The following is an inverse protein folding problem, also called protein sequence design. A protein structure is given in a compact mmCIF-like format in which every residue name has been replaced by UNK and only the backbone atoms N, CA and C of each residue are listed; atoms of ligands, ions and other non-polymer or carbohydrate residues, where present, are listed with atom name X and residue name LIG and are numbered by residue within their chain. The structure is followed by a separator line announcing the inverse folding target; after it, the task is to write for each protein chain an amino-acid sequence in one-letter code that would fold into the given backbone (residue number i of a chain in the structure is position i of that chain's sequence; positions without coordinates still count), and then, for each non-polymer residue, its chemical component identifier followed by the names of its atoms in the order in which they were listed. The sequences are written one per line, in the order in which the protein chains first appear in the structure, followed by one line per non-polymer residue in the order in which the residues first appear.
data_IF_110804256918
#
_entry.id   IF_110804256918
#
_cell.length_a   1.000
_cell.length_b   1.000
_cell.length_c   1.000
_cell.angle_alpha   90.00
_cell.angle_beta   90.00
_cell.angle_gamma   90.00
#
_symmetry.space_group_name_H-M   'P 1'
#
loop_
_entity.id
_entity.type
_entity.pdbx_description
1 polymer ?
#
# COMPACT_ATOMS: atom_id res chain seq x y z
N UNK A 1 -11.01 -8.37 10.77
CA UNK A 1 -10.60 -9.00 12.11
C UNK A 1 -9.90 -7.88 13.70
N UNK A 2 -10.08 -8.20 14.34
CA UNK A 2 -9.80 -7.34 15.59
C UNK A 2 -8.74 -6.54 15.64
N UNK A 3 -7.37 -7.16 15.25
CA UNK A 3 -6.55 -6.73 15.53
C UNK A 3 -5.77 -5.64 14.11
N UNK A 4 -6.11 -5.75 13.81
CA UNK A 4 -5.73 -5.15 11.46
C UNK A 4 -6.35 -3.48 12.38
N UNK A 5 -7.24 -2.96 12.94
CA UNK A 5 -7.85 -1.94 13.74
C UNK A 5 -6.05 -0.82 14.30
N UNK A 6 -5.62 -1.96 14.88
CA UNK A 6 -4.27 -1.36 15.39
C UNK A 6 -2.80 -1.46 14.71
N UNK A 7 -2.77 -1.81 13.02
CA UNK A 7 -1.98 -1.46 12.45
C UNK A 7 -2.08 -0.33 11.96
N UNK A 8 -0.42 0.47 12.40
CA UNK A 8 -0.52 1.68 11.84
C UNK A 8 0.16 1.40 10.52
N UNK A 9 0.85 2.45 9.79
CA UNK A 9 1.03 2.14 7.89
C UNK A 9 1.99 1.48 7.66
N UNK A 10 3.46 1.48 8.51
CA UNK A 10 4.52 0.42 8.36
C UNK A 10 3.48 -1.15 8.47
N UNK A 11 2.90 -1.57 9.74
CA UNK A 11 2.37 -2.52 9.57
C UNK A 11 1.07 -2.96 8.52
N UNK A 12 0.55 -1.98 7.94
CA UNK A 12 0.03 -2.31 6.69
C UNK A 12 0.57 -2.47 5.58
N UNK A 13 1.37 -1.80 5.33
CA UNK A 13 2.35 -1.46 3.91
C UNK A 13 3.18 -3.20 3.92
N UNK A 14 3.40 -3.62 5.21
CA UNK A 14 4.06 -4.61 4.87
C UNK A 14 3.79 -5.74 5.15
N UNK A 15 2.62 -6.01 5.55
CA UNK A 15 1.18 -7.24 5.72
C UNK A 15 0.98 -7.26 4.21
N UNK A 16 0.38 -6.30 3.69
CA UNK A 16 0.46 -5.90 2.11
C UNK A 16 1.48 -6.60 1.08
N UNK A 17 2.52 -6.12 1.33
CA UNK A 17 3.79 -6.53 1.23
C UNK A 17 3.76 -8.34 1.31
N UNK A 18 4.03 -9.23 2.26
CA UNK A 18 3.76 -10.21 2.63
C UNK A 18 3.23 -10.84 1.66
N UNK A 19 1.52 -10.53 1.98
CA UNK A 19 0.39 -11.02 0.76
C UNK A 19 0.72 -10.93 -0.61
N UNK A 20 1.00 -9.84 -1.45
CA UNK A 20 1.90 -9.75 -2.41
C UNK A 20 3.12 -10.78 -2.59
N UNK A 21 4.21 -10.79 -1.91
CA UNK A 21 5.12 -11.17 -2.11
C UNK A 21 5.14 -13.08 -1.94
N UNK A 22 4.12 -13.81 -1.08
CA UNK A 22 3.36 -14.85 -1.27
C UNK A 22 2.31 -15.59 -2.11
N UNK A 23 2.03 -13.98 -3.01
CA UNK A 23 0.61 -14.39 -4.04
C UNK A 23 -0.29 -15.07 -3.70
N UNK A 24 -0.39 -14.74 -2.01
CA UNK A 24 -1.50 -15.29 -1.20
C UNK A 24 -2.68 -14.22 -1.47
N UNK A 25 -3.57 -14.29 -2.06
CA UNK A 25 -5.30 -13.40 -2.45
C UNK A 25 -6.23 -13.81 -1.47
N UNK A 26 -6.55 -13.12 -0.65
CA UNK A 26 -7.92 -13.41 -0.06
C UNK A 26 -8.55 -11.62 -0.18
N UNK A 27 -9.87 -11.89 -1.06
CA UNK A 27 -10.33 -10.44 -0.95
C UNK A 27 -11.02 -10.00 0.18
N UNK A 28 -11.26 -10.15 0.34
CA UNK A 28 -11.77 -9.47 1.74
C UNK A 28 -10.45 -9.78 2.93
N UNK A 29 -9.89 -10.14 2.96
CA UNK A 29 -8.22 -9.68 4.09
C UNK A 29 -8.06 -8.36 3.20
N UNK A 30 -7.48 -8.50 1.86
CA UNK A 30 -6.93 -7.23 0.87
C UNK A 30 -7.95 -5.99 1.01
N UNK A 31 -8.98 -6.40 0.85
CA UNK A 31 -10.09 -4.97 0.72
C UNK A 31 -9.81 -4.45 2.41
N UNK A 32 -10.08 -5.36 3.54
CA UNK A 32 -9.98 -4.81 4.36
C UNK A 32 -8.72 -3.94 5.04
N UNK A 33 -7.45 -4.23 4.55
CA UNK A 33 -6.01 -3.53 4.97
C UNK A 33 -6.22 -2.37 4.12
N UNK A 34 -6.73 -2.57 2.68
CA UNK A 34 -6.96 -1.53 1.70
C UNK A 34 -7.23 0.00 2.26
N UNK A 35 -8.76 -0.56 2.45
CA UNK A 35 -9.47 0.42 3.41
C UNK A 35 -8.93 1.25 4.90
N UNK A 36 -8.15 0.66 5.54
CA UNK A 36 -7.17 0.95 6.14
C UNK A 36 -6.12 1.53 5.86
N UNK A 37 -5.36 1.34 4.85
CA UNK A 37 -3.97 1.93 4.28
C UNK A 37 -4.77 3.29 3.60
N UNK A 38 -5.56 3.24 3.05
CA UNK A 38 -6.47 5.01 2.38
C UNK A 38 -6.60 5.76 3.53
N UNK A 39 -7.21 5.37 4.98
CA UNK A 39 -7.39 6.48 5.78
C UNK A 39 -6.38 7.06 6.51
N UNK A 40 -5.06 6.33 6.05
CA UNK A 40 -3.66 6.68 6.81
C UNK A 40 -2.63 7.09 5.72
N UNK A 41 -3.46 6.96 4.58
CA UNK A 41 -2.58 7.09 3.33
C UNK A 41 -1.36 8.76 3.15
N UNK A 42 -2.26 9.85 3.77
CA UNK A 42 -1.82 11.21 4.28
C UNK A 42 -0.29 10.74 5.58
N UNK A 43 -0.26 9.69 6.39
CA UNK A 43 0.61 9.37 7.48
C UNK A 43 1.75 8.44 6.82
N UNK A 44 1.90 7.41 5.55
CA UNK A 44 2.23 6.86 4.91
C UNK A 44 3.70 7.35 4.71
N UNK A 45 5.12 6.71 4.94
CA UNK A 45 6.38 7.50 3.92
C UNK A 45 6.16 6.85 2.69
N UNK A 46 7.34 7.10 1.79
CA UNK A 46 7.71 6.58 0.62
C UNK A 46 7.68 5.35 0.60
N UNK A 47 8.57 4.58 1.36
CA UNK A 47 8.36 3.16 0.93
C UNK A 47 7.43 2.44 1.64
N UNK A 48 6.11 2.98 2.31
CA UNK A 48 5.35 2.82 2.42
C UNK A 48 4.71 2.31 1.73
N UNK A 49 3.91 3.70 0.49
CA UNK A 49 3.33 3.74 -0.68
C UNK A 49 3.94 3.06 -1.36
N UNK A 50 5.02 2.86 -1.71
CA UNK A 50 5.71 2.02 -2.43
C UNK A 50 5.16 0.42 -2.85
N UNK A 51 5.52 -0.10 -1.37
CA UNK A 51 5.03 -1.36 -0.80
C UNK A 51 3.80 -1.58 -1.41
N UNK A 52 3.19 -1.14 -0.70
CA UNK A 52 1.70 -0.51 -0.86
C UNK A 52 0.98 -0.71 -2.47
N UNK A 53 1.66 0.21 -2.96
CA UNK A 53 1.44 0.25 -4.93
C UNK A 53 1.66 -1.44 -5.10
N UNK A 54 2.85 -1.68 -5.20
CA UNK A 54 3.59 -3.22 -5.62
C UNK A 54 2.88 -4.26 -5.36
N UNK A 55 2.30 -4.41 -3.93
CA UNK A 55 1.66 -5.76 -3.53
C UNK A 55 0.25 -5.51 -3.98
N UNK A 56 -0.37 -4.54 -4.93
CA UNK A 56 -1.83 -4.43 -5.15
C UNK A 56 -1.42 -4.97 -6.57
N UNK A 57 -0.74 -4.53 -7.20
CA UNK A 57 -0.12 -4.81 -8.92
C UNK A 57 0.63 -6.05 -8.77
N UNK A 58 0.92 -6.41 -8.02
CA UNK A 58 1.08 -8.03 -7.50
C UNK A 58 0.05 -9.19 -7.39
N UNK A 59 -0.81 -8.90 -6.68
CA UNK A 59 -2.23 -9.03 -6.41
C UNK A 59 -3.37 -9.40 -7.36
N UNK A 60 -2.88 -8.36 -8.69
CA UNK A 60 -3.86 -8.15 -9.40
C UNK A 60 -5.41 -7.14 -8.99
N UNK A 61 -4.94 -6.66 -7.82
CA UNK A 61 -6.08 -6.01 -6.64
C UNK A 61 -6.03 -4.59 -7.34
N UNK A 62 -6.86 -4.20 -8.28
CA UNK A 62 -7.23 -2.78 -8.72
C UNK A 62 -8.43 -2.40 -8.19
N UNK A 63 -8.54 -1.04 -7.61
CA UNK A 63 -9.74 -0.60 -6.97
C UNK A 63 -9.28 1.22 -7.50
N UNK A 64 -9.71 1.51 -8.61
CA UNK A 64 -9.22 2.70 -8.82
C UNK A 64 -9.31 3.86 -8.47
N UNK A 65 -10.05 4.04 -7.35
CA UNK A 65 -10.17 5.17 -6.53
C UNK A 65 -8.55 5.26 -5.75
N UNK A 66 -8.53 4.17 -4.50
CA UNK A 66 -7.60 3.34 -4.23
C UNK A 66 -6.05 3.89 -4.68
N UNK A 67 -6.07 3.25 -6.11
CA UNK A 67 -4.70 3.10 -6.76
C UNK A 67 -4.57 4.63 -6.76
N UNK A 68 -5.00 5.82 -7.73
CA UNK A 68 -5.45 6.73 -7.73
C UNK A 68 -4.81 7.91 -6.66
N UNK A 69 -5.26 7.49 -5.09
CA UNK A 69 -5.11 8.72 -3.97
C UNK A 69 -3.66 8.39 -3.60
N UNK A 70 -3.29 6.66 -3.44
CA UNK A 70 -2.21 6.35 -3.23
C UNK A 70 -1.15 7.18 -4.03
N UNK A 71 -1.21 6.68 -5.74
CA UNK A 71 -0.44 7.34 -6.74
C UNK A 71 -0.22 9.15 -6.17
N UNK A 72 -1.13 9.81 -5.73
CA UNK A 72 -1.16 11.19 -5.51
C UNK A 72 -0.78 11.44 -4.29
N UNK A 73 -0.76 10.88 -3.25
CA UNK A 73 0.03 10.70 -1.86
C UNK A 73 2.11 10.18 -2.39
N UNK A 74 2.12 9.46 -3.26
CA UNK A 74 3.35 8.76 -3.52
C UNK A 74 3.84 10.78 -4.65
N UNK A 75 3.43 10.75 -4.97
CA UNK A 75 3.49 11.81 -6.19
C UNK A 75 3.71 13.41 -4.87
N UNK A 76 3.04 13.55 -4.29
CA UNK A 76 2.79 14.66 -2.98
C UNK A 76 4.70 14.40 -2.35
N UNK A 77 4.47 13.19 -1.90
CA UNK A 77 6.09 12.28 -1.73
C UNK A 77 7.71 12.73 -2.64
N UNK A 78 7.00 12.82 -3.52
CA UNK A 78 7.94 12.27 -4.77
C UNK A 78 9.02 13.33 -4.69
N UNK A 79 9.15 14.53 -4.01
CA UNK A 79 10.31 15.58 -3.73
C UNK A 79 11.40 14.82 -3.14
N UNK A 80 11.03 13.85 -2.25
CA UNK A 80 11.53 13.08 -1.11
C UNK A 80 12.24 11.75 -1.34
N UNK A 81 11.73 11.29 -2.46
CA UNK A 81 12.01 9.59 -3.00
C UNK A 81 13.31 10.02 -3.74
N UNK A 82 13.79 8.93 -2.77
CA UNK A 82 15.63 8.43 -3.43
C UNK A 82 15.34 7.50 -4.42
N UNK A 83 15.88 7.59 -5.14
CA UNK A 83 16.28 6.54 -6.33
C UNK A 83 15.67 5.08 -6.05
N UNK A 84 15.81 4.56 -5.06
CA UNK A 84 15.62 3.10 -4.98
C UNK A 84 14.03 3.20 -4.71
N UNK A 85 12.96 4.17 -4.45
CA UNK A 85 11.63 3.98 -4.11
C UNK A 85 10.67 4.41 -5.54
N UNK A 86 11.68 5.30 -6.79
CA UNK A 86 10.97 5.29 -8.08
C UNK A 86 10.70 3.67 -8.46
N UNK A 87 11.85 3.33 -8.53
CA UNK A 87 12.48 2.01 -9.04
C UNK A 87 10.66 0.60 -8.84
N UNK A 88 10.43 0.81 -7.59
CA UNK A 88 9.17 -0.12 -7.29
C UNK A 88 7.94 0.42 -7.66
N UNK A 89 7.68 1.80 -7.89
CA UNK A 89 6.32 2.67 -8.50
C UNK A 89 5.85 2.41 -9.72
N UNK A 90 7.13 2.30 -10.81
CA UNK A 90 6.83 2.39 -12.20
C UNK A 90 6.53 0.72 -12.71
#
# INVERSE_FOLDING_TARGET
MKKAAQFNEQDLSNTLWALGKLNHYDKAVVDELCEKAMKKAADFNEQELSNTLWSLAKLNHYEKAMVDELCEKAMEKAVDFNEQNLSNTL
#
